data_IF_286005292381
#
_entry.id   IF_286005292381
#
_cell.length_a   1.000
_cell.length_b   1.000
_cell.length_c   1.000
_cell.angle_alpha   90.00
_cell.angle_beta   90.00
_cell.angle_gamma   90.00
#
_symmetry.space_group_name_H-M   'P 1'
#
loop_
_entity.id
_entity.type
_entity.pdbx_description
1 polymer ?
#
# COMPACT_ATOMS: atom_id res chain seq x y z
N UNK A 1 -8.14 -52.57 -82.72
CA UNK A 1 -8.66 -51.44 -83.66
C UNK A 1 -9.12 -50.41 -83.32
N UNK A 2 -7.74 -49.70 -84.40
CA UNK A 2 -7.91 -48.47 -84.77
C UNK A 2 -8.44 -46.75 -84.44
N UNK A 3 -7.56 -46.03 -84.27
CA UNK A 3 -7.45 -44.86 -83.47
C UNK A 3 -8.60 -43.84 -83.50
N UNK A 4 -8.80 -42.75 -82.76
CA UNK A 4 -8.35 -41.54 -82.93
C UNK A 4 -8.44 -40.17 -81.72
N UNK A 5 -7.50 -39.68 -81.28
CA UNK A 5 -7.81 -38.17 -80.95
C UNK A 5 -8.70 -37.80 -80.24
N UNK A 6 -8.93 -36.69 -79.07
CA UNK A 6 -7.57 -35.69 -78.64
C UNK A 6 -8.26 -35.25 -77.42
N UNK A 7 -7.12 -34.16 -76.94
CA UNK A 7 -6.89 -32.87 -75.74
C UNK A 7 -7.80 -33.27 -74.35
N UNK A 8 -6.75 -32.50 -73.15
CA UNK A 8 -7.15 -31.24 -73.10
C UNK A 8 -7.09 -31.84 -71.03
N UNK A 9 -6.29 -31.15 -70.56
CA UNK A 9 -5.62 -30.95 -69.21
C UNK A 9 -7.32 -30.26 -68.21
N UNK A 10 -7.07 -30.61 -67.03
CA UNK A 10 -7.33 -29.86 -66.07
C UNK A 10 -7.58 -30.85 -64.65
N UNK A 11 -6.69 -30.05 -63.96
CA UNK A 11 -6.86 -30.43 -62.36
C UNK A 11 -8.40 -29.92 -61.17
N UNK A 12 -9.37 -30.65 -60.05
CA UNK A 12 -9.07 -31.37 -59.00
C UNK A 12 -9.67 -30.85 -58.29
N UNK A 13 -10.45 -32.45 -57.30
CA UNK A 13 -11.53 -32.01 -55.91
C UNK A 13 -11.01 -33.32 -55.39
N UNK A 14 -10.60 -33.12 -54.24
CA UNK A 14 -11.55 -33.59 -53.27
C UNK A 14 -11.66 -34.86 -52.79
N UNK A 15 -11.00 -35.61 -51.69
CA UNK A 15 -11.40 -36.46 -50.84
C UNK A 15 -11.01 -36.41 -49.25
N UNK A 16 -12.06 -36.67 -48.84
CA UNK A 16 -11.74 -36.64 -47.26
C UNK A 16 -10.79 -37.80 -46.80
N UNK A 17 -9.73 -37.29 -45.91
CA UNK A 17 -9.46 -38.58 -44.82
C UNK A 17 -9.63 -37.22 -43.51
N UNK A 18 -10.74 -37.79 -42.67
CA UNK A 18 -10.89 -37.36 -41.30
C UNK A 18 -9.98 -37.32 -40.50
N UNK A 19 -9.34 -36.89 -39.66
CA UNK A 19 -8.02 -36.87 -38.88
C UNK A 19 -8.52 -36.77 -37.84
N UNK A 20 -8.71 -37.03 -36.50
CA UNK A 20 -9.23 -36.44 -35.23
C UNK A 20 -7.37 -35.90 -34.91
N UNK A 21 -7.46 -34.94 -34.39
CA UNK A 21 -6.96 -33.23 -34.00
C UNK A 21 -7.28 -33.74 -32.51
N UNK A 22 -7.02 -35.19 -31.64
CA UNK A 22 -6.83 -34.66 -30.59
C UNK A 22 -5.79 -33.67 -30.56
N UNK A 23 -6.26 -32.22 -29.75
CA UNK A 23 -5.36 -31.45 -29.46
C UNK A 23 -4.97 -31.82 -27.80
N UNK A 24 -3.80 -32.68 -27.41
CA UNK A 24 -3.35 -32.92 -26.64
C UNK A 24 -2.82 -31.58 -26.27
N UNK A 25 -4.19 -30.76 -25.32
CA UNK A 25 -3.85 -29.70 -24.04
C UNK A 25 -2.45 -30.15 -23.35
N UNK A 26 -1.66 -30.11 -23.88
CA UNK A 26 -0.37 -30.03 -22.96
C UNK A 26 -0.83 -29.23 -21.55
N UNK A 27 -1.23 -30.19 -20.42
CA UNK A 27 -1.50 -29.09 -19.42
C UNK A 27 -0.15 -28.33 -19.13
N UNK A 28 -0.54 -27.01 -19.17
CA UNK A 28 0.47 -26.28 -18.63
C UNK A 28 0.91 -26.10 -17.27
N UNK A 29 1.93 -27.39 -16.92
CA UNK A 29 2.23 -27.58 -15.86
C UNK A 29 3.32 -25.89 -15.58
N UNK A 30 2.40 -25.25 -15.12
CA UNK A 30 3.39 -23.52 -14.58
C UNK A 30 4.91 -23.80 -14.44
N UNK A 31 5.63 -23.98 -14.57
CA UNK A 31 7.25 -23.53 -14.28
C UNK A 31 7.37 -22.61 -14.02
N UNK A 32 7.11 -22.08 -12.73
CA UNK A 32 7.02 -20.54 -12.09
C UNK A 32 8.72 -20.76 -12.35
N UNK A 33 9.40 -20.00 -12.94
CA UNK A 33 10.36 -20.05 -13.54
C UNK A 33 10.42 -18.84 -12.67
N UNK A 34 11.30 -18.74 -11.44
CA UNK A 34 11.98 -17.62 -11.19
C UNK A 34 12.39 -16.63 -11.59
N UNK A 35 11.98 -15.07 -11.95
CA UNK A 35 12.16 -13.90 -13.13
C UNK A 35 12.69 -12.71 -12.27
N UNK A 36 13.78 -12.71 -11.75
CA UNK A 36 14.59 -11.57 -11.03
C UNK A 36 13.69 -10.09 -11.73
N UNK A 37 13.55 -10.16 -12.70
CA UNK A 37 12.85 -8.76 -13.47
C UNK A 37 11.63 -8.24 -13.24
N UNK A 38 11.16 -9.12 -12.54
CA UNK A 38 9.45 -8.97 -11.37
C UNK A 38 9.78 -8.32 -10.55
N UNK A 39 10.55 -8.74 -9.41
CA UNK A 39 11.25 -8.70 -8.41
C UNK A 39 12.37 -7.26 -8.15
N UNK A 40 13.15 -7.18 -8.82
CA UNK A 40 14.15 -5.84 -8.68
C UNK A 40 13.82 -4.53 -9.44
N UNK A 41 12.63 -4.68 -9.45
CA UNK A 41 11.64 -2.91 -9.67
C UNK A 41 11.47 -3.12 -8.21
N UNK A 42 11.08 -3.46 -7.44
CA UNK A 42 10.22 -3.24 -6.33
C UNK A 42 11.64 -3.16 -5.35
N UNK A 43 12.79 -3.35 -5.26
CA UNK A 43 13.78 -3.68 -4.63
C UNK A 43 14.64 -1.88 -4.72
N UNK A 44 15.51 -1.81 -3.99
CA UNK A 44 16.57 -0.21 -3.44
C UNK A 44 17.98 -1.13 -4.59
N UNK A 45 18.15 -0.38 -5.11
CA UNK A 45 19.34 -0.40 -6.44
C UNK A 45 20.41 -0.63 -5.70
N UNK A 46 20.97 -1.84 -6.60
CA UNK A 46 22.56 -2.27 -5.61
C UNK A 46 22.10 -3.66 -4.72
N UNK A 47 21.02 -3.85 -4.55
CA UNK A 47 19.73 -4.57 -3.87
C UNK A 47 20.79 -6.39 -4.35
N UNK A 48 21.69 -7.22 -3.60
CA UNK A 48 21.69 -8.34 -3.93
C UNK A 48 20.41 -8.99 -3.38
N UNK A 49 20.10 -10.28 -4.05
CA UNK A 49 19.01 -11.36 -3.54
C UNK A 49 19.77 -12.64 -4.35
N UNK A 50 19.26 -13.44 -3.66
CA UNK A 50 19.75 -14.82 -3.83
C UNK A 50 18.50 -15.52 -5.03
N UNK A 51 19.16 -16.17 -5.94
CA UNK A 51 18.54 -16.82 -6.98
C UNK A 51 17.70 -18.29 -6.09
N UNK A 52 16.96 -18.35 -6.20
CA UNK A 52 16.12 -19.50 -5.02
C UNK A 52 16.44 -20.69 -5.94
N UNK A 53 17.33 -21.10 -7.11
CA UNK A 53 17.35 -22.42 -7.87
C UNK A 53 18.75 -22.47 -7.40
N UNK A 54 19.83 -21.49 -7.10
CA UNK A 54 20.81 -21.53 -7.01
C UNK A 54 21.65 -21.52 -5.73
N UNK A 55 22.96 -22.51 -5.10
CA UNK A 55 22.72 -22.02 -3.76
C UNK A 55 24.58 -21.07 -3.79
N UNK A 56 24.87 -20.76 -5.01
CA UNK A 56 26.36 -20.20 -5.15
C UNK A 56 25.81 -18.94 -6.46
N UNK A 57 24.51 -18.73 -6.74
CA UNK A 57 24.14 -17.65 -7.63
C UNK A 57 23.22 -16.55 -6.77
N UNK A 58 23.90 -15.37 -7.25
CA UNK A 58 23.25 -14.03 -6.66
C UNK A 58 22.97 -13.15 -7.98
N UNK A 59 22.23 -12.29 -7.06
CA UNK A 59 21.30 -11.63 -8.59
C UNK A 59 21.41 -10.02 -7.91
N UNK A 60 22.03 -9.30 -9.14
CA UNK A 60 22.24 -7.85 -8.54
C UNK A 60 21.07 -7.04 -9.43
N UNK A 61 19.91 -6.50 -8.25
CA UNK A 61 18.64 -5.10 -8.98
C UNK A 61 19.78 -4.48 -9.46
N UNK A 62 19.77 -3.86 -10.45
CA UNK A 62 20.33 -2.81 -10.79
C UNK A 62 19.09 -2.11 -12.22
N UNK A 63 18.47 -0.65 -11.39
CA UNK A 63 17.23 -0.18 -11.57
C UNK A 63 16.04 -0.99 -12.21
N UNK A 64 15.69 -1.29 -13.40
CA UNK A 64 14.50 -2.33 -14.04
C UNK A 64 15.58 -3.35 -14.63
N UNK A 65 16.70 -3.12 -14.37
CA UNK A 65 17.56 -4.54 -15.08
C UNK A 65 18.18 -5.55 -13.78
N UNK A 66 18.55 -6.71 -13.78
CA UNK A 66 19.33 -7.82 -12.90
C UNK A 66 20.20 -8.37 -13.66
N UNK A 67 21.31 -8.74 -12.93
CA UNK A 67 22.38 -8.88 -13.64
C UNK A 67 23.21 -10.26 -12.44
N UNK A 68 22.90 -11.44 -13.19
CA UNK A 68 23.55 -12.31 -12.29
C UNK A 68 25.18 -12.43 -12.20
N UNK A 69 25.50 -13.21 -10.83
CA UNK A 69 26.75 -13.68 -10.27
C UNK A 69 26.86 -14.52 -9.62
N UNK A 70 28.42 -15.18 -9.65
CA UNK A 70 28.25 -16.77 -8.99
C UNK A 70 29.63 -16.72 -7.96
N UNK A 71 28.68 -17.01 -7.38
CA UNK A 71 30.16 -17.90 -5.69
C UNK A 71 31.24 -18.77 -6.18
N UNK A 72 31.08 -19.49 -7.56
CA UNK A 72 31.86 -20.57 -8.14
C UNK A 72 31.31 -21.53 -6.89
N UNK A 73 32.70 -22.49 -6.56
CA UNK A 73 32.62 -23.29 -5.57
C UNK A 73 31.80 -22.95 -4.04
N UNK A 74 31.79 -21.77 -3.93
CA UNK A 74 30.90 -21.49 -2.28
C UNK A 74 29.32 -20.83 -2.50
N UNK A 75 29.32 -21.04 -1.31
CA UNK A 75 27.53 -20.40 -1.18
C UNK A 75 27.36 -19.18 -0.52
N UNK A 76 26.39 -18.26 -1.51
CA UNK A 76 25.88 -16.96 -1.48
C UNK A 76 24.88 -16.98 -0.55
N UNK A 77 26.21 -16.52 1.20
CA UNK A 77 25.18 -15.88 1.86
C UNK A 77 24.38 -14.60 1.80
N UNK A 78 22.92 -14.65 1.83
CA UNK A 78 21.84 -13.80 1.42
C UNK A 78 22.18 -12.26 2.08
N UNK A 79 22.06 -12.76 3.83
CA UNK A 79 22.33 -11.73 4.71
C UNK A 79 23.69 -10.66 4.68
N UNK A 80 24.33 -11.35 4.68
CA UNK A 80 26.12 -10.48 4.48
C UNK A 80 26.13 -10.26 2.99
N UNK A 81 25.45 -10.87 1.98
CA UNK A 81 25.57 -10.55 0.89
C UNK A 81 26.84 -10.95 0.06
N UNK A 82 27.99 -11.89 0.45
CA UNK A 82 29.35 -12.19 0.38
C UNK A 82 29.10 -14.12 -0.56
N UNK A 83 30.20 -14.19 -0.54
CA UNK A 83 30.20 -15.96 -0.96
C UNK A 83 31.00 -16.54 0.15
N UNK A 84 30.83 -17.68 1.17
CA UNK A 84 30.80 -18.09 2.05
C UNK A 84 31.24 -19.55 1.88
N UNK A 85 31.87 -20.38 3.31
CA UNK A 85 32.48 -21.68 2.48
C UNK A 85 31.02 -22.06 3.04
N UNK A 86 30.90 -23.24 2.52
CA UNK A 86 29.56 -24.29 2.31
C UNK A 86 29.47 -24.82 3.54
N UNK A 87 30.12 -24.92 4.14
CA UNK A 87 30.12 -25.90 5.93
C UNK A 87 29.34 -24.57 6.87
N UNK A 88 29.46 -23.61 6.46
CA UNK A 88 29.32 -22.76 7.09
C UNK A 88 27.73 -21.85 7.14
N UNK A 89 27.26 -22.29 5.96
CA UNK A 89 25.72 -22.09 5.93
C UNK A 89 25.08 -22.64 4.99
N UNK A 90 23.47 -23.13 5.74
CA UNK A 90 22.74 -23.97 4.64
C UNK A 90 22.15 -23.38 3.52
N UNK A 91 22.33 -24.40 2.28
CA UNK A 91 21.72 -23.97 1.23
C UNK A 91 20.21 -24.47 1.35
N UNK A 92 19.49 -23.19 1.49
CA UNK A 92 18.34 -23.14 0.56
C UNK A 92 18.03 -23.24 -0.39
N UNK A 93 17.04 -23.73 -1.50
CA UNK A 93 17.20 -23.77 -2.47
C UNK A 93 15.86 -24.72 -3.56
N UNK A 94 15.47 -24.06 -4.25
CA UNK A 94 14.24 -24.63 -5.42
C UNK A 94 14.52 -26.00 -5.62
N UNK A 95 15.47 -25.75 -6.08
CA UNK A 95 16.72 -27.65 -6.69
C UNK A 95 17.25 -27.96 -5.19
N UNK A 96 16.48 -28.94 -4.64
CA UNK A 96 17.08 -29.49 -3.28
C UNK A 96 18.40 -30.23 -4.08
N UNK A 97 18.35 -30.87 -4.66
CA UNK A 97 19.87 -31.56 -6.06
C UNK A 97 21.17 -30.61 -6.24
N UNK A 98 20.91 -29.39 -5.87
CA UNK A 98 21.53 -28.39 -5.79
C UNK A 98 22.60 -28.62 -5.10
N UNK A 99 22.64 -28.80 -3.52
CA UNK A 99 23.24 -29.11 -2.25
C UNK A 99 24.27 -31.04 -2.28
N UNK A 100 23.02 -31.72 -3.17
CA UNK A 100 23.34 -33.00 -3.30
C UNK A 100 23.03 -33.76 -4.20
N UNK A 101 24.47 -33.79 -5.46
CA UNK A 101 24.00 -34.46 -6.92
C UNK A 101 23.38 -36.09 -6.83
N UNK A 102 23.70 -36.40 -5.90
CA UNK A 102 23.07 -38.03 -6.01
C UNK A 102 22.68 -38.51 -4.31
N UNK A 103 21.18 -39.17 -4.96
CA UNK A 103 20.67 -39.69 -3.52
C UNK A 103 19.21 -39.46 -3.34
N UNK A 104 18.63 -39.22 -2.48
CA UNK A 104 17.51 -38.60 -1.94
C UNK A 104 17.76 -37.30 -1.37
N UNK A 105 16.47 -36.11 -1.48
CA UNK A 105 16.47 -34.65 -1.04
C UNK A 105 14.94 -34.54 -0.28
N UNK A 106 14.88 -34.11 0.22
CA UNK A 106 13.33 -33.51 0.39
C UNK A 106 12.95 -31.98 0.00
N UNK A 107 12.09 -32.24 -0.33
CA UNK A 107 10.70 -31.19 -1.15
C UNK A 107 10.94 -29.50 -0.13
N UNK A 108 11.68 -28.82 -0.58
CA UNK A 108 11.69 -27.43 0.29
C UNK A 108 10.22 -26.61 0.67
N UNK A 109 9.30 -27.31 -0.39
CA UNK A 109 8.01 -26.64 -0.75
C UNK A 109 7.20 -28.00 0.25
N UNK A 110 7.56 -29.18 0.19
CA UNK A 110 6.39 -30.08 0.59
C UNK A 110 6.94 -31.21 1.96
N UNK A 111 6.60 -31.21 2.70
CA UNK A 111 6.71 -32.18 4.11
C UNK A 111 6.42 -33.79 2.86
N UNK A 112 5.35 -33.61 2.15
CA UNK A 112 4.92 -35.10 1.76
C UNK A 112 6.00 -35.41 -0.06
N UNK A 113 6.75 -34.11 -0.44
CA UNK A 113 7.18 -34.00 -1.20
C UNK A 113 8.99 -34.94 -0.69
N UNK A 114 9.48 -34.82 -2.04
CA UNK A 114 11.09 -35.73 -2.31
C UNK A 114 11.50 -35.54 -3.61
N UNK A 115 12.65 -35.48 -3.97
CA UNK A 115 13.84 -35.61 -4.64
C UNK A 115 14.29 -36.72 -4.84
N UNK A 116 14.93 -37.46 -6.20
CA UNK A 116 15.73 -38.07 -6.52
C UNK A 116 16.77 -37.42 -7.24
N UNK A 117 18.31 -37.11 -6.72
CA UNK A 117 18.76 -36.45 -7.48
C UNK A 117 19.64 -37.42 -8.20
N UNK A 118 20.00 -37.30 -9.23
CA UNK A 118 20.88 -37.88 -10.19
C UNK A 118 21.81 -36.95 -11.13
N UNK A 119 23.32 -36.72 -10.63
CA UNK A 119 23.92 -35.96 -11.41
C UNK A 119 23.66 -34.74 -11.23
N UNK A 120 23.06 -34.38 -10.02
CA UNK A 120 22.16 -33.16 -9.74
C UNK A 120 20.58 -31.90 -9.98
N UNK A 121 20.11 -33.78 -11.39
CA UNK A 121 19.06 -33.35 -11.67
C UNK A 121 17.96 -34.32 -11.01
N UNK A 122 16.56 -33.67 -10.06
CA UNK A 122 16.09 -33.95 -9.30
C UNK A 122 15.02 -34.61 -10.31
N UNK A 123 14.39 -35.86 -9.99
CA UNK A 123 13.03 -36.30 -10.19
C UNK A 123 12.04 -36.42 -9.27
N UNK A 124 11.31 -35.36 -9.35
CA UNK A 124 10.26 -35.30 -7.95
C UNK A 124 9.84 -36.01 -7.66
N UNK A 125 9.41 -36.88 -6.27
CA UNK A 125 8.12 -37.84 -5.99
C UNK A 125 7.53 -37.29 -5.11
N UNK A 126 6.28 -38.31 -4.49
CA UNK A 126 5.71 -37.70 -3.63
C UNK A 126 5.40 -38.92 -2.50
N UNK A 127 5.20 -38.60 -1.21
CA UNK A 127 4.49 -39.73 -0.45
C UNK A 127 3.22 -39.96 -0.45
N UNK A 128 2.78 -41.35 -0.07
CA UNK A 128 1.47 -41.53 -0.13
C UNK A 128 0.67 -40.87 0.74
N UNK A 129 -0.95 -40.90 0.90
CA UNK A 129 -1.52 -39.23 1.56
C UNK A 129 -1.01 -39.99 3.55
N UNK A 130 -0.97 -38.68 3.79
CA UNK A 130 -0.96 -38.99 5.47
C UNK A 130 0.85 -39.57 5.78
N UNK A 131 2.01 -39.41 4.82
CA UNK A 131 3.09 -39.77 5.24
C UNK A 131 3.67 -38.28 4.77
N UNK A 132 4.70 -38.38 5.93
CA UNK A 132 5.61 -37.48 5.08
C UNK A 132 7.23 -38.29 5.09
N UNK A 133 8.25 -37.39 4.19
CA UNK A 133 9.50 -37.53 3.58
C UNK A 133 10.23 -37.60 4.64
N UNK A 134 11.14 -38.42 5.29
CA UNK A 134 12.01 -38.66 6.53
C UNK A 134 13.78 -38.34 5.41
N UNK A 135 14.42 -37.28 5.61
CA UNK A 135 15.42 -37.36 4.72
C UNK A 135 16.71 -38.50 5.34
N UNK A 136 16.48 -38.46 7.06
CA UNK A 136 17.39 -39.45 7.59
C UNK A 136 17.55 -40.66 7.41
N UNK A 137 16.35 -41.41 6.74
CA UNK A 137 15.94 -42.82 6.53
C UNK A 137 15.61 -43.02 4.75
N UNK A 138 15.64 -42.18 4.42
CA UNK A 138 15.05 -42.15 2.78
C UNK A 138 13.52 -42.95 2.36
N UNK A 139 12.46 -42.40 3.55
CA UNK A 139 11.77 -43.49 3.90
C UNK A 139 10.21 -42.50 4.16
N UNK A 140 9.02 -42.57 3.59
CA UNK A 140 7.80 -42.25 4.28
C UNK A 140 7.51 -42.52 5.61
N UNK A 141 7.28 -41.51 6.53
CA UNK A 141 7.38 -42.36 7.79
C UNK A 141 5.39 -41.13 7.85
N UNK A 142 4.63 -41.71 8.91
CA UNK A 142 3.44 -41.48 9.24
C UNK A 142 4.05 -40.43 10.25
N UNK A 143 3.37 -38.96 10.39
CA UNK A 143 3.01 -38.08 11.19
C UNK A 143 5.09 -37.54 11.44
N UNK A 144 5.76 -38.11 10.46
CA UNK A 144 7.39 -37.54 10.37
C UNK A 144 7.39 -35.82 10.95
N UNK A 145 7.58 -35.50 12.14
CA UNK A 145 8.00 -33.95 11.90
C UNK A 145 8.81 -33.45 10.63
N UNK A 146 8.50 -32.50 10.15
CA UNK A 146 9.24 -31.82 9.03
C UNK A 146 8.94 -29.95 8.57
N UNK A 147 10.19 -29.66 8.16
CA UNK A 147 9.98 -28.23 8.52
C UNK A 147 10.31 -27.73 6.88
N UNK A 148 9.10 -27.20 6.40
CA UNK A 148 9.07 -26.50 5.09
C UNK A 148 10.09 -25.37 5.03
N UNK A 149 11.32 -25.70 4.30
CA UNK A 149 12.75 -24.61 4.19
C UNK A 149 12.24 -23.34 3.14
N UNK A 150 10.64 -23.59 2.12
CA UNK A 150 10.36 -22.53 1.52
C UNK A 150 9.53 -22.56 1.08
N UNK A 151 9.00 -21.00 1.25
CA UNK A 151 7.80 -20.69 1.09
C UNK A 151 7.48 -20.29 -0.80
N UNK A 152 6.81 -19.87 -1.39
CA UNK A 152 6.93 -19.63 -3.13
C UNK A 152 6.88 -18.44 -2.99
N UNK A 153 5.76 -17.52 -1.79
CA UNK A 153 5.20 -16.34 -1.81
C UNK A 153 6.06 -15.26 -0.57
N UNK A 154 6.99 -16.05 -0.15
CA UNK A 154 7.80 -15.32 0.71
C UNK A 154 8.83 -15.07 0.25
N UNK A 155 8.83 -13.69 0.04
CA UNK A 155 10.42 -12.61 -0.31
C UNK A 155 11.48 -12.91 0.79
N UNK A 156 10.86 -13.58 1.79
CA UNK A 156 12.57 -13.50 3.19
C UNK A 156 13.17 -14.37 2.70
N UNK A 157 12.80 -15.52 1.72
CA UNK A 157 13.64 -16.72 1.14
C UNK A 157 14.66 -15.94 0.20
N UNK A 158 15.13 -15.16 -0.31
CA UNK A 158 15.80 -14.52 -1.44
C UNK A 158 16.24 -13.05 -1.30
N UNK A 159 15.12 -12.12 -0.51
CA UNK A 159 15.59 -10.84 -0.45
C UNK A 159 16.49 -10.80 0.80
N UNK A 160 17.70 -10.19 1.19
CA UNK A 160 17.94 -9.79 2.86
C UNK A 160 17.53 -9.38 3.38
N UNK A 161 17.78 -9.58 4.74
CA UNK A 161 17.43 -8.70 5.81
C UNK A 161 17.20 -7.01 5.72
N UNK A 162 16.43 -6.71 6.33
CA UNK A 162 16.28 -4.92 6.14
C UNK A 162 16.53 -4.14 4.95
N UNK A 163 16.37 -5.24 4.02
CA UNK A 163 15.61 -4.41 2.49
C UNK A 163 14.24 -4.44 2.54
N UNK A 164 14.10 -2.99 2.27
CA UNK A 164 12.27 -2.86 1.60
C UNK A 164 12.47 -3.28 0.40
N UNK A 165 11.20 -3.55 0.18
CA UNK A 165 9.66 -4.16 -0.42
C UNK A 165 9.20 -3.71 -1.25
N UNK A 166 8.97 -3.08 -2.33
CA UNK A 166 7.24 -2.11 -3.01
C UNK A 166 6.58 -2.86 -2.78
N UNK A 167 5.37 -2.78 -2.19
CA UNK A 167 4.21 -3.22 -2.53
C UNK A 167 3.48 -3.42 -3.74
N UNK A 168 3.61 -4.01 -4.71
CA UNK A 168 3.02 -3.80 -5.89
C UNK A 168 1.60 -2.94 -6.10
N UNK A 169 1.33 -2.11 -6.78
CA UNK A 169 0.54 -1.19 -7.21
C UNK A 169 0.09 -0.52 -5.85
N UNK A 170 0.37 -0.50 -4.75
CA UNK A 170 0.64 0.82 -3.54
C UNK A 170 1.66 1.72 -4.04
N UNK A 171 1.43 3.41 -3.62
CA UNK A 171 2.36 4.01 -3.70
C UNK A 171 3.02 4.40 -2.38
N UNK A 172 2.43 3.61 -1.34
CA UNK A 172 2.59 4.17 0.34
C UNK A 172 3.17 2.80 0.92
N UNK A 173 2.65 1.50 0.75
CA UNK A 173 3.27 0.83 1.26
C UNK A 173 4.64 0.03 0.98
N UNK A 174 5.10 -0.24 1.75
CA UNK A 174 6.43 -1.47 1.54
C UNK A 174 6.33 -2.44 2.56
N UNK A 175 7.06 -3.74 2.48
CA UNK A 175 7.83 -4.89 2.88
C UNK A 175 8.73 -5.10 3.39
N UNK A 176 9.63 -5.67 4.27
CA UNK A 176 10.45 -6.05 4.90
C UNK A 176 10.89 -7.19 5.83
N UNK A 177 11.63 -7.87 5.73
CA UNK A 177 11.80 -8.96 6.13
C UNK A 177 12.73 -8.85 7.85
N UNK A 178 12.63 -9.71 8.49
CA UNK A 178 12.99 -9.33 9.91
C UNK A 178 12.41 -11.42 10.82
N UNK A 179 14.15 -11.39 11.23
CA UNK A 179 13.71 -12.77 11.64
C UNK A 179 13.03 -14.06 10.66
N UNK A 180 13.40 -14.02 9.02
CA UNK A 180 12.33 -14.97 8.01
C UNK A 180 11.04 -14.38 8.60
N UNK A 181 10.68 -12.98 8.92
CA UNK A 181 9.12 -13.15 8.65
C UNK A 181 9.23 -11.37 7.91
N UNK A 182 7.59 -11.67 7.02
CA UNK A 182 8.21 -10.49 6.16
C UNK A 182 7.19 -9.03 7.15
N UNK A 183 7.52 -8.67 6.84
CA UNK A 183 7.04 -7.27 8.41
C UNK A 183 6.38 -6.34 6.99
N UNK A 184 4.24 -6.13 7.43
CA UNK A 184 4.30 -5.01 6.49
C UNK A 184 4.55 -3.55 7.09
N UNK A 185 4.84 -2.23 5.92
CA UNK A 185 5.13 -1.12 6.74
C UNK A 185 4.37 -0.06 5.59
N UNK A 186 4.50 1.32 6.25
CA UNK A 186 3.75 2.04 5.53
C UNK A 186 4.50 3.61 5.68
N UNK A 187 4.59 4.28 4.53
CA UNK A 187 5.69 5.37 4.61
C UNK A 187 4.73 6.15 5.63
N UNK A 188 5.16 7.29 6.44
CA UNK A 188 4.59 8.58 6.45
C UNK A 188 3.56 8.91 5.32
N UNK A 189 2.74 10.04 6.44
CA UNK A 189 1.89 10.85 5.50
C UNK A 189 2.01 11.56 4.64
N UNK A 190 1.87 11.63 3.24
CA UNK A 190 2.27 12.41 2.62
C UNK A 190 3.48 12.27 1.87
N UNK A 191 4.03 11.16 2.05
CA UNK A 191 5.20 9.84 1.23
C UNK A 191 4.50 8.93 0.55
N UNK A 192 5.47 8.82 -0.45
CA UNK A 192 5.49 7.68 -1.18
C UNK A 192 6.77 6.50 -1.41
N UNK A 193 6.39 5.37 -1.64
CA UNK A 193 7.59 4.51 -1.18
C UNK A 193 8.26 4.26 -2.24
N UNK A 194 9.74 4.81 -2.52
CA UNK A 194 10.89 4.71 -3.70
C UNK A 194 11.49 3.65 -3.32
N UNK A 195 11.23 2.38 -4.42
CA UNK A 195 11.55 0.99 -4.57
C UNK A 195 13.11 1.47 -5.11
N UNK A 196 13.63 2.34 -5.75
CA UNK A 196 14.50 2.38 -6.34
C UNK A 196 15.69 2.96 -5.11
N UNK A 197 15.28 4.06 -3.97
CA UNK A 197 16.56 4.45 -3.08
C UNK A 197 15.70 3.05 -1.96
N UNK A 198 14.67 2.80 -1.78
CA UNK A 198 14.84 1.76 -0.53
C UNK A 198 14.00 2.78 0.80
N UNK A 199 13.43 3.68 -0.01
CA UNK A 199 12.75 4.61 1.61
C UNK A 199 11.32 5.56 0.74
N UNK A 200 11.05 6.20 2.05
CA UNK A 200 10.03 6.77 1.93
C UNK A 200 10.27 8.47 1.36
N UNK A 201 10.14 8.89 0.06
CA UNK A 201 10.35 10.13 -0.85
C UNK A 201 9.03 10.77 -0.99
N UNK A 202 9.18 12.02 -1.23
CA UNK A 202 7.91 12.93 -2.19
C UNK A 202 7.82 12.52 -3.02
N UNK A 203 6.40 13.15 -2.99
CA UNK A 203 5.46 12.37 -4.15
C UNK A 203 6.16 12.72 -5.33
N UNK A 204 6.93 13.94 -5.81
CA UNK A 204 7.46 14.63 -7.12
C UNK A 204 8.57 13.55 -7.24
N UNK A 205 9.18 12.75 -6.28
CA UNK A 205 10.65 12.21 -6.50
C UNK A 205 10.32 10.67 -7.64
N UNK A 206 8.85 10.63 -6.78
CA UNK A 206 8.70 9.03 -7.05
C UNK A 206 7.33 8.81 -7.90
N UNK A 207 7.86 8.18 -9.44
CA UNK A 207 6.96 7.72 -10.26
C UNK A 207 6.40 6.94 -10.03
N UNK A 208 4.56 6.84 -8.86
CA UNK A 208 3.96 6.12 -8.37
C UNK A 208 2.44 6.41 -9.30
N UNK A 209 2.16 5.85 -9.95
CA UNK A 209 0.47 6.33 -10.78
C UNK A 209 -0.25 5.08 -9.64
N UNK A 210 -0.71 5.18 -8.40
CA UNK A 210 -1.84 5.27 -7.47
C UNK A 210 -3.04 5.02 -8.20
N UNK A 211 -3.27 3.71 -8.96
CA UNK A 211 -4.84 3.26 -9.20
C UNK A 211 -5.74 3.71 -8.73
N UNK A 212 -5.68 3.72 -7.12
CA UNK A 212 -6.80 4.29 -5.87
C UNK A 212 -6.86 5.48 -5.51
N UNK A 213 -5.57 6.09 -5.97
CA UNK A 213 -5.60 7.58 -5.50
C UNK A 213 -6.42 8.59 -6.37
N UNK A 214 -7.69 9.16 -6.02
CA UNK A 214 -8.35 9.93 -6.99
C UNK A 214 -7.30 10.98 -7.48
N UNK A 215 -8.06 11.41 -8.41
CA UNK A 215 -7.87 12.35 -9.57
C UNK A 215 -7.63 13.58 -9.11
N UNK A 216 -6.62 14.27 -8.88
CA UNK A 216 -6.63 15.52 -8.40
C UNK A 216 -7.75 16.68 -10.13
N UNK A 217 -8.42 17.11 -9.40
CA UNK A 217 -9.33 17.73 -10.63
C UNK A 217 -8.42 19.25 -10.76
N UNK A 218 -8.56 19.42 -12.15
CA UNK A 218 -7.89 19.97 -12.79
C UNK A 218 -8.03 21.70 -12.31
N UNK A 219 -8.78 22.15 -12.01
CA UNK A 219 -9.45 23.29 -11.19
C UNK A 219 -8.40 23.41 -10.33
N UNK A 220 -7.92 22.58 -8.91
CA UNK A 220 -7.34 22.55 -7.68
C UNK A 220 -5.71 22.64 -8.24
N UNK A 221 -5.65 24.32 -8.64
CA UNK A 221 -3.90 25.08 -9.02
C UNK A 221 -3.86 26.41 -7.82
N UNK A 222 -2.45 26.03 -7.55
CA UNK A 222 -1.53 27.10 -6.93
C UNK A 222 -1.83 28.83 -7.47
N UNK A 223 -1.75 29.66 -7.09
CA UNK A 223 -1.92 30.73 -7.18
C UNK A 223 -1.04 31.88 -6.65
N UNK A 224 -0.68 31.32 -5.84
CA UNK A 224 0.72 32.41 -5.16
C UNK A 224 1.60 31.15 -4.28
N UNK A 225 2.91 31.14 -4.25
CA UNK A 225 3.91 30.44 -3.84
C UNK A 225 3.60 30.62 -2.03
N UNK A 226 3.88 29.73 -1.30
CA UNK A 226 3.72 30.03 0.40
C UNK A 226 1.97 29.78 0.69
N UNK A 227 1.14 29.19 0.25
CA UNK A 227 0.19 28.79 0.27
C UNK A 227 -0.35 27.82 0.45
N UNK A 228 -1.48 27.15 1.03
CA UNK A 228 -1.87 25.97 1.31
C UNK A 228 -3.30 25.77 0.71
N UNK A 229 -3.77 24.68 -0.22
CA UNK A 229 -4.78 25.01 -0.65
C UNK A 229 -5.21 23.55 -1.13
N UNK A 230 -6.42 23.23 -0.54
CA UNK A 230 -6.94 22.12 -0.62
C UNK A 230 -6.92 21.23 -1.80
N UNK A 231 -6.88 19.63 -1.53
CA UNK A 231 -6.64 18.82 -2.76
C UNK A 231 -7.74 17.96 -3.47
N UNK A 232 -9.42 18.84 -3.56
CA UNK A 232 -10.20 18.64 -3.87
C UNK A 232 -10.50 18.42 -4.06
N UNK A 233 -10.51 16.31 -3.19
CA UNK A 233 -10.71 15.50 -3.58
C UNK A 233 -11.48 14.62 -2.04
N UNK A 234 -10.38 15.08 -1.13
CA UNK A 234 -10.54 14.17 0.49
C UNK A 234 -10.32 15.64 1.33
N UNK A 235 -11.27 15.41 2.52
CA UNK A 235 -10.90 16.16 3.52
C UNK A 235 -9.84 16.49 4.08
N UNK A 236 -9.24 15.51 4.55
CA UNK A 236 -7.70 16.29 4.98
C UNK A 236 -6.52 16.11 4.42
N UNK A 237 -6.84 16.21 2.89
CA UNK A 237 -5.70 16.00 2.16
C UNK A 237 -5.40 17.79 1.49
N UNK A 238 -4.29 18.08 1.45
CA UNK A 238 -4.12 19.67 0.68
C UNK A 238 -2.44 20.07 -0.18
N UNK A 239 -2.32 20.93 -0.69
CA UNK A 239 -1.28 21.40 -1.35
C UNK A 239 -0.60 22.22 -0.71
N UNK A 240 0.72 21.94 -0.34
CA UNK A 240 1.76 23.53 -0.41
C UNK A 240 2.44 23.95 -1.91
N UNK A 241 1.82 25.36 -1.82
CA UNK A 241 2.38 26.01 -3.06
C UNK A 241 3.69 26.82 -2.93
N UNK A 242 4.85 25.96 -3.73
CA UNK A 242 6.17 25.89 -3.48
C UNK A 242 6.51 27.22 -4.68
N UNK A 243 7.90 27.39 -4.94
CA UNK A 243 8.30 28.48 -6.26
C UNK A 243 8.04 27.51 -7.76
N UNK A 244 8.52 28.45 -8.55
CA UNK A 244 7.64 27.79 -10.27
C UNK A 244 9.19 27.39 -10.66
N UNK A 245 8.55 26.49 -11.10
CA UNK A 245 9.37 25.96 -12.14
C UNK A 245 10.14 26.86 -13.41
N UNK A 246 10.85 26.69 -13.98
CA UNK A 246 11.36 27.53 -15.20
C UNK A 246 10.03 27.81 -15.95
N UNK A 247 9.30 26.99 -16.19
CA UNK A 247 7.61 26.83 -17.36
C UNK A 247 7.33 27.88 -16.73
N UNK A 248 6.99 28.37 -15.59
CA UNK A 248 6.19 29.00 -14.84
C UNK A 248 4.79 28.37 -13.60
N UNK A 249 4.98 27.12 -13.89
CA UNK A 249 4.38 26.39 -12.95
C UNK A 249 4.89 26.07 -11.70
N UNK A 250 3.54 26.52 -10.59
CA UNK A 250 4.38 26.17 -8.91
C UNK A 250 4.34 24.80 -8.74
N UNK A 251 5.23 24.62 -8.05
CA UNK A 251 5.71 23.42 -7.14
C UNK A 251 4.49 22.85 -6.30
N UNK A 252 3.97 22.12 -6.84
CA UNK A 252 2.63 21.66 -5.83
C UNK A 252 3.25 20.73 -4.67
N UNK A 253 3.04 20.86 -3.58
CA UNK A 253 3.51 19.78 -2.55
C UNK A 253 2.33 19.17 -1.97
N UNK A 254 1.97 18.02 -1.97
CA UNK A 254 0.51 16.82 -1.28
C UNK A 254 1.72 17.00 -0.10
N UNK A 255 0.30 17.42 0.98
CA UNK A 255 0.23 16.45 2.17
C UNK A 255 -0.84 16.47 2.79
N UNK A 256 -1.01 15.65 3.62
CA UNK A 256 -2.51 15.29 4.62
C UNK A 256 -2.30 15.66 6.14
N UNK A 257 -3.55 16.07 6.46
CA UNK A 257 -3.90 16.27 8.06
C UNK A 257 -3.83 15.03 8.50
N UNK A 258 -3.47 14.69 10.30
CA UNK A 258 -3.42 13.57 10.59
C UNK A 258 -4.86 13.21 10.91
N UNK A 259 -4.95 11.75 11.24
CA UNK A 259 -6.05 11.09 11.70
C UNK A 259 -6.97 11.87 12.17
N UNK A 260 -7.68 11.81 12.12
CA UNK A 260 -9.39 12.69 12.65
C UNK A 260 -9.38 14.10 12.82
N UNK A 261 -8.41 14.75 11.46
CA UNK A 261 -8.47 15.92 11.29
C UNK A 261 -8.81 16.58 9.53
N UNK A 262 -9.11 17.33 9.06
CA UNK A 262 -9.38 17.87 8.21
C UNK A 262 -8.78 19.45 7.86
N UNK A 263 -8.39 19.47 6.64
CA UNK A 263 -7.08 20.71 5.82
C UNK A 263 -8.79 21.99 6.14
N UNK A 264 -8.27 23.24 6.61
CA UNK A 264 -8.94 24.45 6.11
C UNK A 264 -7.54 24.94 5.46
N UNK A 265 -7.94 26.09 4.56
CA UNK A 265 -7.09 27.04 3.94
C UNK A 265 -6.97 28.54 4.78
N UNK A 266 -7.41 28.61 5.86
CA UNK A 266 -7.60 29.35 6.47
C UNK A 266 -6.37 29.92 7.66
N UNK A 267 -5.47 30.89 7.64
CA UNK A 267 -4.77 31.42 8.32
C UNK A 267 -3.53 30.99 7.92
N UNK A 268 -3.27 30.51 6.46
CA UNK A 268 -2.13 30.10 6.20
C UNK A 268 -1.97 28.04 6.33
N UNK A 269 -3.62 27.76 6.47
CA UNK A 269 -3.54 26.25 6.22
C UNK A 269 -3.59 25.31 7.97
N UNK A 270 -4.88 25.02 8.11
CA UNK A 270 -4.72 24.36 9.80
C UNK A 270 -5.43 23.18 9.59
N UNK A 271 -5.56 22.23 10.52
CA UNK A 271 -5.95 20.87 10.74
C UNK A 271 -6.49 20.72 11.57
N UNK A 272 -8.18 20.86 11.32
CA UNK A 272 -9.59 21.07 12.45
C UNK A 272 -9.64 19.68 12.86
N UNK A 273 -10.44 19.64 13.69
CA UNK A 273 -11.12 17.72 14.14
C UNK A 273 -12.16 17.86 13.10
N UNK A 274 -12.34 17.20 12.34
CA UNK A 274 -13.30 16.52 11.35
C UNK A 274 -14.65 16.82 11.90
N UNK A 275 -14.98 16.71 13.39
CA UNK A 275 -16.29 17.55 13.28
C UNK A 275 -16.57 19.10 13.55
N UNK A 276 -15.60 19.57 13.69
CA UNK A 276 -15.29 21.14 13.83
C UNK A 276 -15.57 21.82 12.40
N UNK A 277 -15.54 21.17 11.48
CA UNK A 277 -15.22 22.00 10.03
C UNK A 277 -16.40 21.47 8.78
N UNK A 278 -16.61 22.43 8.33
CA UNK A 278 -17.69 21.69 7.27
C UNK A 278 -16.66 21.56 6.13
N UNK A 279 -16.94 19.92 5.01
CA UNK A 279 -16.03 19.77 4.10
C UNK A 279 -16.64 19.17 3.01
N UNK A 280 -17.19 19.67 2.02
CA UNK A 280 -18.01 19.03 0.79
C UNK A 280 -17.01 17.53 -0.34
N UNK A 281 -15.71 17.29 0.55
CA UNK A 281 -15.07 16.35 -0.28
C UNK A 281 -15.27 15.00 0.67
N UNK A 282 -14.76 14.09 0.07
CA UNK A 282 -14.35 12.63 0.87
C UNK A 282 -13.82 12.85 2.36
N UNK A 283 -15.54 12.44 3.07
CA UNK A 283 -15.38 13.35 4.86
C UNK A 283 -14.51 11.05 5.49
N UNK A 284 -15.22 10.13 4.38
CA UNK A 284 -14.22 9.03 4.94
C UNK A 284 -13.03 8.88 5.16
N UNK A 285 -12.53 9.78 4.79
CA UNK A 285 -10.80 9.69 4.31
C UNK A 285 -10.67 9.40 6.43
N UNK A 286 -9.72 8.43 6.03
CA UNK A 286 -9.23 7.67 7.50
C UNK A 286 -9.82 7.01 8.35
N UNK A 287 -10.98 6.61 7.94
CA UNK A 287 -12.18 5.77 8.49
C UNK A 287 -12.41 4.66 7.97
N UNK A 288 -12.74 3.84 8.65
CA UNK A 288 -13.43 2.33 7.78
C UNK A 288 -12.62 1.30 7.74
N UNK A 289 -11.52 1.48 7.99
CA UNK A 289 -10.08 0.66 7.90
C UNK A 289 -10.35 -0.48 8.53
N UNK A 290 -10.50 -0.52 9.54
CA UNK A 290 -10.77 -2.04 10.21
C UNK A 290 -12.08 -2.33 10.43
N UNK A 291 -12.87 -1.53 10.46
CA UNK A 291 -14.52 -2.38 10.48
C UNK A 291 -15.59 -1.13 9.47
N UNK A 292 -16.34 -1.39 9.45
CA UNK A 292 -17.00 -0.13 9.18
C UNK A 292 -17.67 1.14 9.40
N UNK A 293 -17.58 2.37 9.46
CA UNK A 293 -17.22 3.39 9.94
C UNK A 293 -18.59 4.29 9.18
N UNK A 294 -19.12 5.53 10.12
CA UNK A 294 -19.83 6.26 9.69
C UNK A 294 -19.21 7.95 9.84
N UNK A 295 -19.72 8.72 8.77
CA UNK A 295 -19.37 10.08 8.87
C UNK A 295 -20.67 11.32 8.90
N UNK A 296 -20.44 12.24 9.30
CA UNK A 296 -21.51 12.69 9.04
C UNK A 296 -21.50 13.52 7.67
N UNK A 297 -22.18 13.91 7.30
CA UNK A 297 -22.80 14.62 5.60
C UNK A 297 -22.42 16.01 6.02
N UNK A 298 -21.74 16.30 4.86
CA UNK A 298 -21.82 18.41 4.59
C UNK A 298 -23.33 18.71 4.68
N UNK A 299 -23.47 19.53 5.13
CA UNK A 299 -24.66 20.71 4.42
C UNK A 299 -25.80 19.74 4.91
N UNK A 300 -26.48 18.72 5.44
CA UNK A 300 -27.54 18.20 5.40
C UNK A 300 -28.28 18.54 6.94
N UNK A 301 -27.49 18.95 7.71
CA UNK A 301 -28.26 19.45 9.06
C UNK A 301 -27.52 18.68 10.30
N UNK A 302 -27.05 17.54 9.99
CA UNK A 302 -26.72 16.16 10.79
C UNK A 302 -27.62 15.16 10.98
N UNK A 303 -28.80 14.96 9.80
CA UNK A 303 -29.60 14.21 10.15
C UNK A 303 -29.15 13.16 9.09
N UNK A 304 -28.02 13.02 8.41
CA UNK A 304 -27.66 11.41 7.75
C UNK A 304 -26.53 11.30 8.21
N UNK A 305 -25.79 10.33 7.14
CA UNK A 305 -24.77 9.57 7.57
C UNK A 305 -24.01 8.72 5.91
N UNK A 306 -23.16 9.26 5.83
CA UNK A 306 -21.65 8.14 4.75
C UNK A 306 -21.61 7.43 5.55
N UNK A 307 -21.69 6.04 4.56
CA UNK A 307 -20.94 4.49 5.05
C UNK A 307 -19.34 4.94 4.81
N UNK A 308 -18.25 4.14 5.11
CA UNK A 308 -17.51 4.46 5.18
C UNK A 308 -16.37 2.99 5.14
N UNK A 309 -15.75 2.62 4.23
CA UNK A 309 -15.49 1.80 3.71
C UNK A 309 -13.99 1.81 3.22
N UNK A 310 -12.51 1.30 3.82
CA UNK A 310 -11.37 1.04 3.46
C UNK A 310 -10.77 2.93 3.21
N UNK A 311 -11.19 3.76 3.74
CA UNK A 311 -11.06 5.45 3.57
C UNK A 311 -11.96 5.86 2.53
N UNK A 312 -13.36 5.44 2.12
CA UNK A 312 -13.68 5.81 1.44
C UNK A 312 -15.47 5.43 1.29
N UNK A 313 -16.17 6.74 0.80
CA UNK A 313 -17.64 7.24 1.19
C UNK A 313 -18.33 5.71 0.21
N UNK A 314 -18.85 4.63 0.36
CA UNK A 314 -19.56 3.81 -0.24
C UNK A 314 -21.19 3.76 -0.50
N UNK A 315 -21.54 4.64 0.52
CA UNK A 315 -23.08 4.70 0.64
C UNK A 315 -23.60 5.86 1.57
N UNK A 316 -24.80 6.29 1.53
CA UNK A 316 -25.46 7.48 2.26
C UNK A 316 -26.65 6.86 2.88
N UNK A 317 -27.29 7.27 4.15
CA UNK A 317 -28.32 6.77 4.62
C UNK A 317 -28.68 7.87 5.76
N UNK A 318 -30.29 7.94 5.76
CA UNK A 318 -30.42 8.90 7.13
C UNK A 318 -30.58 8.36 7.92
N UNK A 319 -31.03 9.37 9.83
CA UNK A 319 -31.55 8.65 10.22
C UNK A 319 -33.14 8.57 10.39
N UNK A 320 -33.39 7.32 11.00
CA UNK A 320 -35.05 7.09 11.36
C UNK A 320 -35.89 8.50 12.06
N UNK A 321 -36.98 8.66 11.58
CA UNK A 321 -37.77 9.45 12.63
C UNK A 321 -36.85 10.80 12.91
N UNK A 322 -35.86 11.41 12.20
CA UNK A 322 -36.05 12.42 12.13
C UNK A 322 -35.01 12.78 13.26
N UNK A 323 -34.26 11.49 13.35
CA UNK A 323 -32.73 12.09 14.41
C UNK A 323 -31.88 12.72 13.82
N UNK A 324 -30.85 12.64 14.70
CA UNK A 324 -29.35 13.25 14.40
C UNK A 324 -28.27 12.38 14.68
N UNK A 325 -27.48 12.14 13.78
CA UNK A 325 -26.29 11.56 13.61
C UNK A 325 -25.13 12.12 14.64
N UNK A 326 -25.09 11.42 15.67
CA UNK A 326 -23.78 11.54 16.29
C UNK A 326 -22.58 10.98 15.38
N UNK A 327 -21.71 11.61 14.95
CA UNK A 327 -20.30 11.13 14.32
C UNK A 327 -19.25 10.26 15.25
N UNK A 328 -19.21 10.79 16.95
CA UNK A 328 -18.20 10.42 17.63
C UNK A 328 -18.89 9.29 18.06
N UNK A 329 -20.49 9.02 18.44
CA UNK A 329 -21.13 7.87 18.96
C UNK A 329 -21.57 6.82 18.14
N UNK A 330 -20.97 7.16 16.70
CA UNK A 330 -21.40 6.23 15.13
C UNK A 330 -23.13 5.53 15.63
N UNK A 331 -23.95 6.68 15.79
CA UNK A 331 -25.59 6.02 15.90
C UNK A 331 -26.24 7.65 15.81
N UNK A 332 -27.44 7.52 15.33
CA UNK A 332 -28.79 8.45 15.21
C UNK A 332 -29.12 8.38 17.10
N UNK A 333 -29.41 9.95 17.10
CA UNK A 333 -29.97 10.45 18.73
C UNK A 333 -30.62 11.03 18.11
N UNK A 334 -31.90 11.12 19.44
CA UNK A 334 -32.76 12.38 19.68
C UNK A 334 -32.75 13.71 19.72
N UNK A 335 -31.41 13.61 20.60
CA UNK A 335 -30.59 15.52 21.05
C UNK A 335 -29.92 15.65 19.41
N UNK A 336 -30.28 16.97 19.45
CA UNK A 336 -29.97 17.54 17.78
C UNK A 336 -28.46 18.12 18.35
N UNK A 337 -27.61 17.52 17.19
CA UNK A 337 -26.43 17.07 16.84
C UNK A 337 -25.74 19.16 16.25
N UNK A 338 -24.97 19.53 16.40
CA UNK A 338 -24.87 20.87 16.66
C UNK A 338 -23.80 20.86 16.11
N UNK A 339 -22.58 19.99 15.37
CA UNK A 339 -21.33 19.53 14.52
C UNK A 339 -21.37 20.80 13.45
N UNK A 340 -20.24 21.81 13.41
CA UNK A 340 -19.82 22.38 12.36
C UNK A 340 -19.59 21.48 10.68
N UNK A 341 -19.21 20.34 10.62
CA UNK A 341 -19.14 19.60 9.60
C UNK A 341 -20.62 19.14 9.07
N UNK A 342 -21.70 19.69 9.64
CA UNK A 342 -22.95 19.19 8.94
C UNK A 342 -23.67 20.46 9.05
N UNK A 343 -23.17 21.74 9.37
CA UNK A 343 -24.45 22.59 9.80
C UNK A 343 -24.90 22.75 7.94
N UNK A 344 -25.73 23.31 7.83
CA UNK A 344 -26.42 23.96 6.51
C UNK A 344 -25.89 25.12 6.33
N UNK A 345 -25.73 25.63 5.11
CA UNK A 345 -25.44 26.54 4.44
C UNK A 345 -26.49 27.53 4.41
N UNK A 346 -26.33 29.17 4.72
CA UNK A 346 -27.09 29.73 4.62
C UNK A 346 -27.53 30.02 3.02
N UNK A 347 -28.63 29.84 2.74
CA UNK A 347 -29.05 29.54 1.41
C UNK A 347 -29.46 30.86 1.00
N UNK A 348 -28.55 31.04 -0.04
CA UNK A 348 -28.22 32.56 -0.54
C UNK A 348 -29.50 32.45 -1.40
N UNK A 349 -30.87 32.78 -0.66
CA UNK A 349 -32.02 32.91 -1.01
C UNK A 349 -32.47 34.40 -2.06
N UNK A 350 -32.09 34.29 -3.29
CA UNK A 350 -32.29 35.35 -4.69
C UNK A 350 -33.78 35.42 -4.51
N UNK A 351 -34.24 36.04 -3.22
CA UNK A 351 -35.89 36.74 -3.76
C UNK A 351 -36.12 37.83 -4.80
N UNK A 352 -36.39 37.71 -5.97
CA UNK A 352 -36.67 38.89 -6.89
C UNK A 352 -37.85 38.91 -6.79
N UNK A 353 -38.29 40.46 -6.93
CA UNK A 353 -39.08 41.08 -7.01
C UNK A 353 -39.73 41.54 -5.70
N UNK A 354 -40.30 43.03 -5.68
CA UNK A 354 -40.64 44.02 -6.46
C UNK A 354 -40.73 45.75 -5.74
N UNK A 355 -40.14 46.43 -6.25
CA UNK A 355 -40.47 48.46 -6.02
C UNK A 355 -41.27 48.62 -5.17
N UNK A 356 -40.60 49.46 -4.24
CA UNK A 356 -42.00 50.06 -3.17
C UNK A 356 -40.85 50.93 -2.44
N UNK A 357 -40.70 52.13 -2.83
CA UNK A 357 -39.69 53.27 -2.73
C UNK A 357 -40.37 53.72 -1.13
N UNK A 358 -40.08 54.10 0.10
CA UNK A 358 -40.21 55.66 0.59
C UNK A 358 -39.27 55.30 1.60
N UNK A 359 -38.60 56.54 1.47
CA UNK A 359 -37.77 57.40 2.27
C UNK A 359 -37.86 57.71 3.53
N UNK A 360 -37.22 57.62 4.59
CA UNK A 360 -37.08 58.29 5.77
C UNK A 360 -35.35 58.47 6.14
N UNK A 361 -34.61 59.63 6.41
CA UNK A 361 -33.50 60.40 6.60
C UNK A 361 -33.10 59.85 8.53
N UNK A 362 -31.61 59.83 8.32
CA UNK A 362 -30.46 60.10 9.01
C UNK A 362 -30.22 59.99 10.39
N UNK A 363 -29.43 59.63 11.15
CA UNK A 363 -28.60 59.91 11.49
C UNK A 363 -27.75 58.84 12.44
N UNK A 364 -26.44 59.84 12.72
CA UNK A 364 -25.14 58.61 13.42
C UNK A 364 -25.58 59.71 14.86
N UNK A 365 -24.88 58.95 15.74
CA UNK A 365 -24.30 59.08 16.98
C UNK A 365 -23.65 57.55 17.74
N UNK A 366 -22.00 58.73 17.98
CA UNK A 366 -21.31 57.92 19.10
C UNK A 366 -21.76 58.50 19.95
N UNK A 367 -21.56 57.33 21.24
CA UNK A 367 -21.25 57.40 22.75
C UNK A 367 -20.65 56.32 23.39
N UNK A 368 -19.59 56.37 24.06
CA UNK A 368 -18.56 55.71 24.84
C UNK A 368 -19.29 55.83 26.34
N UNK A 369 -19.44 55.17 27.31
CA UNK A 369 -18.89 55.65 28.72
C UNK A 369 -19.07 54.38 29.81
N UNK A 370 -18.37 53.56 29.81
CA UNK A 370 -17.21 53.53 31.28
C UNK A 370 -18.21 53.20 32.34
N UNK A 371 -17.64 51.88 32.67
CA UNK A 371 -17.13 52.01 34.42
C UNK A 371 -18.07 51.24 35.49
N UNK A 372 -18.07 50.01 35.78
CA UNK A 372 -17.58 49.89 37.01
C UNK A 372 -17.51 48.09 37.34
N UNK A 373 -16.40 47.95 37.75
CA UNK A 373 -15.47 47.45 38.76
C UNK A 373 -16.48 46.09 40.12
N UNK A 374 -16.08 45.35 40.65
CA UNK A 374 -14.46 44.49 40.59
C UNK A 374 -15.10 42.98 41.15
N UNK A 375 -14.26 42.24 41.03
CA UNK A 375 -13.97 41.67 41.96
C UNK A 375 -13.12 40.17 41.74
N UNK A 376 -11.64 40.37 42.32
CA UNK A 376 -10.68 38.97 41.64
C UNK A 376 -11.20 37.81 43.08
N UNK A 377 -10.69 36.56 42.87
CA UNK A 377 -10.11 35.98 43.07
C UNK A 377 -9.27 34.64 42.18
N UNK A 378 -7.80 34.60 41.95
CA UNK A 378 -6.77 33.95 43.11
C UNK A 378 -6.85 32.79 43.39
N UNK A 379 -6.30 31.72 42.79
CA UNK A 379 -6.27 30.29 43.10
C UNK A 379 -4.76 30.60 42.74
N UNK A 380 -4.13 30.09 44.18
CA UNK A 380 -2.51 29.85 44.11
C UNK A 380 -2.33 28.13 43.80
N UNK A 381 -0.89 28.60 42.93
CA UNK A 381 -0.14 27.24 42.97
C UNK A 381 0.46 26.74 44.23
N UNK A 382 0.66 25.49 43.92
CA UNK A 382 1.56 24.64 45.19
C UNK A 382 2.55 23.93 44.54
N UNK A 383 3.27 24.23 45.03
CA UNK A 383 4.84 23.42 44.34
C UNK A 383 4.88 22.11 44.73
N UNK A 384 5.66 21.09 44.72
CA UNK A 384 5.89 20.01 44.94
C UNK A 384 7.35 19.44 44.56
N UNK A 385 8.60 20.37 45.24
CA UNK A 385 10.48 19.75 45.02
C UNK A 385 10.25 18.70 46.46
N UNK A 386 11.15 17.99 45.88
CA UNK A 386 12.18 16.80 46.48
C UNK A 386 12.58 15.51 45.78
N UNK A 387 13.41 14.95 45.15
CA UNK A 387 14.84 14.87 45.26
C UNK A 387 15.84 14.05 44.40
N UNK A 388 16.66 14.94 44.25
CA UNK A 388 17.52 13.73 43.44
C UNK A 388 19.00 13.67 44.36
N UNK A 389 19.23 12.23 44.58
CA UNK A 389 20.83 11.96 44.72
C UNK A 389 20.75 11.09 44.06
N UNK A 390 22.30 10.66 42.86
CA UNK A 390 23.26 11.18 43.02
C UNK A 390 24.38 9.51 42.63
N UNK A 391 24.46 9.62 41.91
CA UNK A 391 26.08 9.11 41.30
C UNK A 391 26.26 7.44 42.12
N UNK A 392 27.53 6.93 40.91
CA UNK A 392 28.78 6.35 41.41
C UNK A 392 28.47 4.84 41.83
N UNK A 393 29.19 3.64 41.02
CA UNK A 393 30.55 2.83 40.97
C UNK A 393 30.63 1.67 39.92
N UNK A 394 31.62 1.27 38.84
CA UNK A 394 31.87 0.66 38.39
C UNK A 394 33.59 0.25 39.30
N UNK A 395 33.44 -1.14 39.87
CA UNK A 395 34.30 -1.77 39.39
C UNK A 395 34.28 -3.51 39.35
N UNK A 396 34.35 -4.33 38.35
CA UNK A 396 35.49 -5.26 38.28
C UNK A 396 35.65 -6.26 36.94
#
# INVERSE_FOLDING_TARGET
MIKTTTFGLTYTFSSLLLVLLIAQQSLAQGNDTFNPNTLCPLLANGTKIKDPRYCNVYIVCMNDTSVSGSCGDQFFDLNTGLCVDPDTIDCISSNPCAKQSTGFAPDPYSCNGYYYCSNGVGTHGECSSGLNYNPDTNNCIRNFPCEITMLPDDYCNIVPVGAFIKVPDSCTQYQTCWQSQLLNGTCPTGFLFDAFRGDCDYPQNVNCVDKNNPEIPVEVSCNQTGVFISDGVTCNGYFYCGEKNDEGDYKMIHGNCPVDRFFVATNGGECLPRTSIRCPYDRCVTLGLDFMQMANIDDDGCIGFAICQYGKEISRAECPQGQYFDEMAQLCVDEEITYAACSTSPSSTTTSSTTGSTIITSSSTISSTTTTTASSQIYTSTTATTEAADSVKVPT
#
